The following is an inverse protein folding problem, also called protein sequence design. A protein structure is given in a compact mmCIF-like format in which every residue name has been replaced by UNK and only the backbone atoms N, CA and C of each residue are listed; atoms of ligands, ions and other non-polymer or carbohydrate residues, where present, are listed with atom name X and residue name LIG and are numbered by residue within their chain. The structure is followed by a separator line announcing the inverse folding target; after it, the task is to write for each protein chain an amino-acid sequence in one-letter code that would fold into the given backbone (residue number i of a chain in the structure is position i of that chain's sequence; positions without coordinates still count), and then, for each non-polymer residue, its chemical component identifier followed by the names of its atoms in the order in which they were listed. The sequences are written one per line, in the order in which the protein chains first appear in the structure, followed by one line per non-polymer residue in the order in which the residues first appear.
data_IF_376562538618
#
_entry.id   IF_376562538618
#
_cell.length_a   1.000
_cell.length_b   1.000
_cell.length_c   1.000
_cell.angle_alpha   90.00
_cell.angle_beta   90.00
_cell.angle_gamma   90.00
#
_symmetry.space_group_name_H-M   'P 1'
#
loop_
_entity.id
_entity.type
_entity.pdbx_description
1 polymer ?
#
# COMPACT_ATOMS: atom_id res chain seq x y z
N UNK A 1 43.22 -26.00 -20.69
CA UNK A 1 44.01 -26.65 -19.73
C UNK A 1 42.79 -27.13 -18.29
N UNK A 2 43.15 -27.61 -17.68
CA UNK A 2 42.52 -28.36 -15.96
C UNK A 2 43.43 -28.22 -15.25
N UNK A 3 43.02 -27.79 -14.25
CA UNK A 3 44.12 -27.88 -12.95
C UNK A 3 43.61 -29.07 -11.99
N UNK A 4 44.75 -29.74 -11.34
CA UNK A 4 44.59 -30.91 -10.93
C UNK A 4 44.84 -30.61 -9.40
N UNK A 5 44.18 -30.77 -8.41
CA UNK A 5 45.14 -31.05 -7.03
C UNK A 5 44.60 -32.74 -6.23
N UNK A 6 45.66 -33.19 -6.15
CA UNK A 6 46.23 -34.87 -5.59
C UNK A 6 44.49 -35.56 -6.52
N UNK A 7 44.24 -35.14 -8.12
CA UNK A 7 43.31 -35.85 -8.53
C UNK A 7 42.08 -35.36 -9.07
N UNK A 8 42.07 -34.49 -8.18
CA UNK A 8 40.23 -33.50 -8.37
C UNK A 8 40.89 -32.42 -9.07
N UNK A 9 39.47 -32.30 -9.89
CA UNK A 9 39.75 -31.12 -11.08
C UNK A 9 39.27 -29.88 -9.61
N UNK A 10 40.04 -28.66 -10.05
CA UNK A 10 39.90 -27.43 -9.28
C UNK A 10 40.15 -26.42 -9.82
N UNK A 11 39.32 -25.38 -9.06
CA UNK A 11 39.46 -23.69 -9.95
C UNK A 11 41.23 -23.35 -9.97
N UNK A 12 40.80 -22.30 -10.80
CA UNK A 12 42.74 -21.82 -11.30
C UNK A 12 42.43 -21.15 -9.33
N UNK A 13 41.91 -20.56 -9.02
CA UNK A 13 42.18 -19.70 -7.85
C UNK A 13 42.42 -20.66 -6.35
N UNK A 14 41.83 -21.79 -6.37
CA UNK A 14 42.22 -22.83 -5.63
C UNK A 14 43.59 -23.13 -5.61
N UNK A 15 44.24 -23.25 -6.91
CA UNK A 15 45.43 -24.04 -7.08
C UNK A 15 46.49 -22.84 -6.55
N UNK A 16 46.01 -21.53 -6.96
CA UNK A 16 46.79 -20.46 -6.67
C UNK A 16 46.57 -20.08 -5.29
N UNK A 17 46.05 -20.40 -4.33
CA UNK A 17 45.34 -20.59 -2.65
C UNK A 17 46.43 -21.33 -2.14
N UNK A 18 46.64 -22.67 -3.30
CA UNK A 18 47.76 -23.47 -2.25
C UNK A 18 49.10 -23.41 -3.04
N UNK A 19 49.55 -22.48 -4.01
CA UNK A 19 50.93 -22.18 -3.83
C UNK A 19 51.34 -20.76 -2.95
N UNK A 20 50.12 -19.81 -2.69
CA UNK A 20 50.72 -19.30 -2.04
C UNK A 20 50.56 -19.42 -0.45
N UNK A 21 49.92 -20.63 0.02
CA UNK A 21 50.71 -21.73 1.14
C UNK A 21 51.95 -22.05 1.37
N UNK A 22 52.64 -22.15 0.19
CA UNK A 22 53.69 -22.64 0.60
C UNK A 22 54.86 -21.19 -0.28
N UNK A 23 54.42 -19.84 0.10
CA UNK A 23 54.58 -18.82 -0.27
C UNK A 23 55.44 -18.67 -1.70
N UNK A 24 55.15 -19.78 -2.69
CA UNK A 24 55.13 -19.18 -3.92
C UNK A 24 53.79 -18.31 -4.70
N UNK A 25 54.59 -17.35 -5.05
CA UNK A 25 53.02 -16.91 -6.13
C UNK A 25 53.65 -16.78 -7.57
N UNK A 26 52.52 -17.77 -8.18
CA UNK A 26 52.63 -18.13 -9.51
C UNK A 26 52.50 -17.11 -10.57
N UNK A 27 51.60 -15.88 -10.05
CA UNK A 27 51.74 -14.42 -10.90
C UNK A 27 52.89 -13.64 -11.25
N UNK A 28 53.87 -13.88 -9.97
CA UNK A 28 55.01 -13.29 -9.74
C UNK A 28 56.44 -13.96 -9.46
N UNK A 29 56.85 -14.61 -10.11
CA UNK A 29 57.55 -15.76 -9.81
C UNK A 29 59.10 -15.15 -9.93
N UNK A 30 59.48 -14.72 -8.58
CA UNK A 30 60.51 -14.17 -8.32
C UNK A 30 61.40 -15.20 -7.81
N UNK A 31 60.84 -16.80 -7.71
CA UNK A 31 61.52 -17.92 -7.39
C UNK A 31 62.29 -18.73 -8.32
N UNK A 32 61.86 -18.17 -9.38
CA UNK A 32 62.00 -19.01 -11.10
C UNK A 32 63.07 -17.68 -11.87
N UNK A 33 64.45 -17.73 -11.88
CA UNK A 33 65.38 -17.34 -12.60
C UNK A 33 65.18 -17.89 -14.03
N UNK A 34 64.71 -17.01 -14.87
CA UNK A 34 65.12 -17.01 -16.49
C UNK A 34 65.94 -16.27 -16.71
N UNK A 35 67.09 -17.06 -18.24
CA UNK A 35 67.68 -16.07 -18.57
C UNK A 35 67.48 -14.81 -18.73
N UNK A 36 68.26 -13.59 -18.83
CA UNK A 36 67.26 -12.20 -19.14
C UNK A 36 66.55 -11.98 -18.12
N UNK A 37 66.11 -12.41 -17.01
CA UNK A 37 65.91 -11.90 -15.78
C UNK A 37 66.43 -10.64 -14.32
N UNK A 38 68.02 -11.36 -14.86
CA UNK A 38 69.01 -10.44 -13.86
C UNK A 38 69.49 -9.20 -14.54
N UNK A 39 68.85 -8.90 -15.75
CA UNK A 39 68.88 -7.59 -16.47
C UNK A 39 67.75 -6.52 -15.79
N UNK A 40 66.71 -7.68 -16.03
CA UNK A 40 65.43 -6.64 -15.52
C UNK A 40 65.14 -6.56 -13.90
N UNK A 41 65.60 -7.30 -13.30
CA UNK A 41 66.01 -6.86 -11.76
C UNK A 41 66.90 -5.64 -11.64
N UNK A 42 68.16 -5.59 -12.40
CA UNK A 42 68.92 -4.36 -11.96
C UNK A 42 68.05 -3.32 -13.31
N UNK A 43 66.90 -3.11 -13.36
CA UNK A 43 65.97 -2.22 -14.25
C UNK A 43 65.11 -1.54 -13.45
N UNK A 44 64.84 -2.46 -12.73
CA UNK A 44 63.32 -2.59 -12.11
C UNK A 44 63.00 -0.93 -11.42
N UNK A 45 62.11 -0.86 -11.90
CA UNK A 45 61.25 0.50 -10.96
C UNK A 45 61.19 0.55 -9.78
N UNK A 46 61.33 1.44 -9.03
CA UNK A 46 60.72 1.67 -6.93
C UNK A 46 59.80 1.24 -7.07
N UNK A 47 58.12 0.78 -7.49
CA UNK A 47 57.16 0.43 -7.58
C UNK A 47 57.40 -1.07 -7.61
N UNK A 48 58.47 -1.72 -8.55
CA UNK A 48 58.51 -3.03 -8.78
C UNK A 48 59.81 -3.96 -7.68
N UNK A 49 60.41 -2.80 -6.82
CA UNK A 49 61.21 -3.36 -6.50
C UNK A 49 60.52 -3.41 -5.09
N UNK A 50 59.72 -2.36 -4.66
CA UNK A 50 58.59 -2.33 -3.46
C UNK A 50 57.82 -3.36 -3.15
N UNK A 51 57.41 -3.86 -4.53
CA UNK A 51 55.91 -4.78 -4.72
C UNK A 51 57.01 -6.38 -4.48
N UNK A 52 58.49 -6.19 -4.97
CA UNK A 52 59.23 -7.61 -4.67
C UNK A 52 59.81 -7.24 -2.79
N UNK A 53 59.53 -6.49 -2.35
CA UNK A 53 60.23 -6.73 -0.94
C UNK A 53 58.72 -6.72 -0.02
N UNK A 54 57.45 -6.30 -0.88
CA UNK A 54 56.31 -6.64 0.29
C UNK A 54 55.63 -8.38 -0.30
N UNK A 55 56.37 -9.07 -1.17
CA UNK A 55 56.26 -10.12 -1.37
C UNK A 55 57.23 -10.79 -0.89
N UNK A 56 58.29 -10.93 -0.56
CA UNK A 56 59.14 -11.48 0.65
C UNK A 56 58.83 -11.53 1.76
N UNK A 57 58.16 -10.26 2.21
CA UNK A 57 57.42 -9.75 3.40
C UNK A 57 56.55 -10.78 3.70
N UNK A 58 55.38 -11.19 2.75
CA UNK A 58 54.19 -11.50 2.47
C UNK A 58 53.27 -10.77 3.04
N UNK A 59 53.21 -9.87 2.92
CA UNK A 59 52.15 -8.19 3.42
C UNK A 59 51.55 -8.45 1.77
N UNK A 60 52.06 -8.67 0.85
CA UNK A 60 51.12 -8.03 -0.27
C UNK A 60 49.94 -9.40 -0.39
N UNK A 61 49.67 -9.79 0.14
CA UNK A 61 48.67 -10.88 0.29
C UNK A 61 47.41 -10.33 1.17
N UNK A 62 47.61 -9.81 2.19
CA UNK A 62 47.10 -9.20 2.79
C UNK A 62 46.24 -7.83 2.54
N UNK A 63 47.30 -7.27 1.74
CA UNK A 63 46.91 -5.78 1.01
C UNK A 63 46.19 -6.01 0.29
N UNK A 64 46.29 -6.91 -1.07
CA UNK A 64 45.42 -7.58 -2.12
C UNK A 64 44.09 -7.61 -1.34
N UNK A 65 43.90 -8.94 -0.56
CA UNK A 65 42.61 -9.06 0.01
C UNK A 65 42.15 -8.10 1.24
N UNK A 66 42.59 -7.28 1.85
CA UNK A 66 42.46 -5.70 2.35
C UNK A 66 41.05 -4.88 1.25
N UNK A 67 42.37 -4.77 0.09
CA UNK A 67 41.58 -3.51 -1.15
C UNK A 67 40.02 -4.41 -1.43
N UNK A 68 40.36 -5.88 -1.73
CA UNK A 68 39.10 -6.56 -2.04
C UNK A 68 38.34 -6.44 -1.42
N UNK A 69 38.09 -7.05 0.13
CA UNK A 69 36.93 -6.94 0.86
C UNK A 69 36.74 -5.02 0.97
N UNK A 70 37.41 -4.26 1.21
CA UNK A 70 36.62 -2.52 0.98
C UNK A 70 36.29 -2.41 -0.18
N UNK A 71 36.58 -3.01 -1.24
CA UNK A 71 35.72 -2.80 -2.44
C UNK A 71 34.80 -3.30 -2.73
N UNK A 72 34.43 -4.73 -1.93
CA UNK A 72 33.00 -5.45 -1.30
C UNK A 72 32.07 -4.96 -0.45
N UNK A 73 32.77 -4.04 0.58
CA UNK A 73 31.83 -3.55 1.65
C UNK A 73 31.30 -1.99 0.78
N UNK A 74 31.76 -1.47 0.15
CA UNK A 74 31.50 -0.20 -0.71
C UNK A 74 30.33 -0.33 -1.93
N UNK A 75 30.72 -1.81 -2.38
CA UNK A 75 29.42 -2.21 -3.54
C UNK A 75 28.11 -2.82 -2.43
N UNK A 76 28.11 -2.94 -1.44
CA UNK A 76 27.37 -3.48 -0.46
C UNK A 76 26.38 -2.20 0.34
N UNK A 77 27.46 -1.28 0.66
CA UNK A 77 26.78 -0.16 1.05
C UNK A 77 26.34 0.59 -0.12
N UNK A 78 26.40 0.79 -1.40
CA UNK A 78 25.42 1.85 -2.37
C UNK A 78 24.29 0.96 -2.56
N UNK A 79 24.34 -0.48 -2.56
CA UNK A 79 23.00 -1.21 -2.25
C UNK A 79 22.05 -0.88 -1.04
N UNK A 80 23.44 -0.54 -0.04
CA UNK A 80 21.94 -0.14 1.48
C UNK A 80 21.26 1.17 1.08
N UNK A 81 22.60 1.73 0.68
CA UNK A 81 21.73 3.44 0.09
C UNK A 81 20.68 3.05 -0.50
N UNK A 82 20.60 2.54 -2.03
CA UNK A 82 19.58 2.66 -2.71
C UNK A 82 18.40 2.19 -2.19
N UNK A 83 18.34 0.63 -1.29
CA UNK A 83 17.43 0.23 -0.80
C UNK A 83 16.57 1.63 0.34
N UNK A 84 17.30 1.99 0.69
CA UNK A 84 16.88 2.89 1.63
C UNK A 84 16.26 4.23 1.32
N UNK A 85 16.71 4.68 -0.13
CA UNK A 85 16.37 5.83 -0.62
C UNK A 85 14.88 5.20 -1.64
N UNK A 86 14.61 3.98 -1.73
CA UNK A 86 13.57 3.79 -2.38
C UNK A 86 12.43 3.20 -1.16
N UNK A 87 12.87 2.92 0.10
CA UNK A 87 11.95 2.80 1.58
C UNK A 87 11.50 4.67 1.40
N UNK A 88 12.29 4.95 1.37
CA UNK A 88 11.98 6.56 1.73
C UNK A 88 11.32 7.38 0.76
N UNK A 89 11.63 7.43 -0.76
CA UNK A 89 10.96 8.52 -1.66
C UNK A 89 9.41 7.56 -2.39
N UNK A 90 9.75 6.11 -2.16
CA UNK A 90 8.70 5.26 -2.57
C UNK A 90 7.40 4.29 -1.60
N UNK A 91 8.36 3.80 -0.86
CA UNK A 91 7.24 3.20 0.33
C UNK A 91 6.43 3.72 1.07
N UNK A 92 7.16 4.62 1.90
CA UNK A 92 6.88 5.71 2.98
C UNK A 92 5.61 6.48 2.67
N UNK A 93 5.53 7.62 1.86
CA UNK A 93 4.99 8.15 1.11
C UNK A 93 3.66 7.64 0.70
N UNK A 94 3.60 6.40 0.07
CA UNK A 94 2.38 5.75 -0.49
C UNK A 94 2.19 4.91 0.59
N UNK A 95 2.12 4.33 2.02
CA UNK A 95 1.95 3.94 3.06
C UNK A 95 1.06 5.26 3.68
N UNK A 96 2.06 6.41 3.84
CA UNK A 96 0.92 7.26 4.49
C UNK A 96 -0.37 7.82 3.36
N UNK A 97 -0.15 7.83 1.92
CA UNK A 97 -1.53 8.01 1.14
C UNK A 97 -2.24 6.97 1.62
N UNK A 98 -2.23 5.80 1.31
CA UNK A 98 -2.73 4.96 1.94
C UNK A 98 -3.59 5.12 3.15
N UNK A 99 -2.89 5.48 3.81
CA UNK A 99 -3.39 5.90 5.73
C UNK A 99 -4.52 6.98 5.37
N UNK A 100 -4.25 8.44 4.55
CA UNK A 100 -5.11 9.02 4.18
C UNK A 100 -6.21 8.43 3.88
N UNK A 101 -6.54 7.59 2.85
CA UNK A 101 -7.52 7.06 2.04
C UNK A 101 -8.37 6.27 3.02
N UNK A 102 -7.41 5.44 4.05
CA UNK A 102 -8.23 4.39 4.68
C UNK A 102 -9.01 5.50 5.72
N UNK A 103 -8.69 6.73 6.39
CA UNK A 103 -9.70 7.50 7.31
C UNK A 103 -10.99 8.50 6.67
N UNK A 104 -10.06 8.83 5.47
CA UNK A 104 -11.30 9.34 3.90
C UNK A 104 -12.17 8.12 4.08
N UNK A 105 -12.04 6.77 3.57
CA UNK A 105 -13.42 5.72 3.55
C UNK A 105 -14.15 5.61 5.00
N UNK A 106 -13.35 5.44 6.25
CA UNK A 106 -14.37 5.45 7.37
C UNK A 106 -15.34 6.69 7.63
N UNK A 107 -14.46 8.14 7.36
CA UNK A 107 -15.72 8.87 7.46
C UNK A 107 -16.72 9.13 6.32
N UNK A 108 -16.40 8.18 5.39
CA UNK A 108 -17.87 8.35 4.53
C UNK A 108 -18.46 6.92 4.79
N UNK A 109 -18.07 5.99 5.11
CA UNK A 109 -18.60 4.90 5.84
C UNK A 109 -19.60 5.21 6.82
N UNK A 110 -18.79 6.03 7.71
CA UNK A 110 -19.68 6.55 8.94
C UNK A 110 -20.87 7.51 8.46
N UNK A 111 -20.54 8.51 7.87
CA UNK A 111 -21.61 9.31 6.95
C UNK A 111 -22.45 8.43 6.68
N UNK A 112 -22.46 7.33 5.59
CA UNK A 112 -23.57 6.94 4.89
C UNK A 112 -24.56 6.30 6.17
N UNK A 113 -23.91 5.53 7.07
CA UNK A 113 -25.24 5.00 8.04
C UNK A 113 -25.33 6.60 8.48
N UNK A 114 -24.96 7.35 8.86
CA UNK A 114 -25.94 8.57 9.20
C UNK A 114 -27.20 9.25 8.45
N UNK A 115 -26.46 8.73 7.06
CA UNK A 115 -27.66 9.27 5.91
C UNK A 115 -28.77 8.52 6.14
N UNK A 116 -28.81 7.15 5.98
CA UNK A 116 -29.46 5.90 5.83
C UNK A 116 -30.13 5.71 7.02
N UNK A 117 -29.74 5.93 8.24
CA UNK A 117 -30.45 6.18 9.52
C UNK A 117 -31.64 7.73 9.72
N UNK A 118 -30.70 8.65 8.84
CA UNK A 118 -31.88 10.03 8.91
C UNK A 118 -33.46 9.49 7.88
N UNK A 119 -32.13 9.07 6.38
CA UNK A 119 -33.16 8.72 5.77
C UNK A 119 -34.58 8.02 6.20
N UNK A 120 -34.59 6.76 6.93
CA UNK A 120 -35.65 6.34 7.65
C UNK A 120 -36.12 7.10 8.57
N UNK A 121 -35.68 7.92 9.13
CA UNK A 121 -37.03 8.76 9.93
C UNK A 121 -37.15 9.75 9.17
N UNK A 122 -36.75 10.36 7.90
CA UNK A 122 -37.52 11.45 7.01
C UNK A 122 -38.59 10.62 6.70
N UNK A 123 -38.54 9.37 6.08
CA UNK A 123 -39.49 8.68 6.05
C UNK A 123 -40.67 7.98 7.13
N UNK A 124 -40.39 7.68 8.20
CA UNK A 124 -41.20 7.61 9.02
C UNK A 124 -41.98 8.75 9.34
N UNK A 125 -42.00 10.16 9.54
CA UNK A 125 -41.78 11.19 9.51
C UNK A 125 -43.45 11.45 8.71
N UNK A 126 -43.07 11.53 6.87
CA UNK A 126 -43.86 11.52 6.44
C UNK A 126 -44.58 10.73 6.47
N UNK A 127 -44.46 9.51 6.34
CA UNK A 127 -45.63 8.57 6.65
C UNK A 127 -47.01 8.60 7.80
N UNK A 128 -45.85 9.08 8.56
CA UNK A 128 -46.80 10.20 10.61
C UNK A 128 -47.76 11.06 9.85
N UNK A 129 -46.81 12.00 9.28
CA UNK A 129 -47.74 13.10 8.67
C UNK A 129 -48.83 12.84 7.66
N UNK A 130 -48.60 12.00 6.90
CA UNK A 130 -50.04 11.14 6.08
C UNK A 130 -50.70 10.42 6.42
N UNK A 131 -50.56 9.72 7.48
CA UNK A 131 -51.81 8.90 8.72
C UNK A 131 -52.30 9.82 9.51
N UNK A 132 -51.49 11.01 9.89
CA UNK A 132 -52.59 12.18 10.61
C UNK A 132 -53.27 12.80 10.04
N UNK A 133 -53.16 13.31 8.71
CA UNK A 133 -54.04 13.84 7.58
C UNK A 133 -55.05 13.16 6.77
N UNK A 134 -55.03 11.84 6.41
CA UNK A 134 -56.09 10.63 6.63
C UNK A 134 -56.99 10.84 7.45
N UNK A 135 -56.81 10.38 8.88
CA UNK A 135 -57.31 10.37 9.80
C UNK A 135 -58.09 11.84 10.21
N UNK A 136 -57.57 12.79 9.48
CA UNK A 136 -58.25 14.59 9.90
C UNK A 136 -59.55 14.35 9.11
N UNK A 137 -58.86 14.14 7.87
CA UNK A 137 -59.64 13.82 6.69
C UNK A 137 -60.92 12.70 6.55
N UNK A 138 -60.86 11.83 7.62
CA UNK A 138 -61.84 10.25 7.28
C UNK A 138 -62.69 11.34 8.78
N UNK A 139 -62.42 12.28 9.70
CA UNK A 139 -63.06 12.35 10.76
C UNK A 139 -63.85 13.83 10.01
N UNK A 140 -63.19 14.16 8.99
CA UNK A 140 -64.16 15.45 8.62
C UNK A 140 -65.00 15.38 7.58
N UNK A 141 -64.74 13.87 6.84
CA UNK A 141 -66.14 13.10 5.83
C UNK A 141 -67.01 12.84 7.16
N UNK A 142 -66.56 12.11 7.83
CA UNK A 142 -68.23 11.14 9.02
C UNK A 142 -68.48 12.63 9.04
N UNK A 143 -68.10 14.01 9.78
CA UNK A 143 -68.86 15.08 10.03
C UNK A 143 -70.03 15.14 9.11
N UNK A 144 -69.48 15.89 7.70
CA UNK A 144 -70.10 16.13 6.29
C UNK A 144 -71.21 15.25 6.53
N UNK A 145 -71.37 13.85 6.53
CA UNK A 145 -71.99 12.54 6.27
C UNK A 145 -73.27 12.93 6.92
N UNK A 146 -72.55 13.42 8.49
CA UNK A 146 -73.80 13.70 9.71
C UNK A 146 -74.28 14.75 9.59
N UNK A 147 -73.78 15.75 8.96
CA UNK A 147 -74.55 16.97 8.38
C UNK A 147 -75.26 16.57 7.43
N UNK A 148 -75.07 16.07 6.37
CA UNK A 148 -75.89 15.77 5.09
C UNK A 148 -76.97 15.00 5.46
N UNK A 149 -76.54 14.39 6.43
CA UNK A 149 -78.00 13.20 7.07
C UNK A 149 -78.94 13.94 7.49
N UNK A 150 -78.72 15.05 8.51
CA UNK A 150 -79.48 15.75 9.19
C UNK A 150 -80.31 16.71 8.26
N UNK A 151 -79.41 17.53 7.34
CA UNK A 151 -80.62 17.96 6.51
C UNK A 151 -81.28 17.66 5.22
N UNK A 152 -81.07 16.31 5.31
CA UNK A 152 -81.77 15.24 4.51
C UNK A 152 -83.13 15.12 5.31
N UNK A 153 -82.81 15.29 6.50
CA UNK A 153 -84.10 14.44 7.79
C UNK A 153 -84.80 15.95 8.00
N UNK A 154 -83.69 17.14 7.70
CA UNK A 154 -84.92 18.47 7.90
C UNK A 154 -85.15 18.81 6.27
N UNK A 155 -85.12 18.68 5.29
CA UNK A 155 -85.64 18.60 3.86
C UNK A 155 -86.87 17.54 3.93
N UNK A 156 -86.94 16.67 4.61
CA UNK A 156 -87.91 15.35 4.61
C UNK A 156 -89.18 16.31 6.02
N UNK A 157 -89.16 16.72 6.62
CA UNK A 157 -89.84 17.03 7.45
C UNK A 157 -90.34 18.36 7.12
N UNK A 158 -89.49 19.05 6.77
CA UNK A 158 -90.27 20.65 5.41
C UNK A 158 -91.29 20.82 4.61
N UNK A 159 -90.81 19.27 3.79
CA UNK A 159 -91.46 18.50 2.68
C UNK A 159 -92.85 17.75 3.27
N UNK A 160 -93.13 17.28 4.19
CA UNK A 160 -94.54 16.88 5.12
C UNK A 160 -95.02 18.26 5.60
N UNK A 161 -94.11 19.14 6.05
CA UNK A 161 -94.93 20.40 6.60
C UNK A 161 -95.46 21.38 4.87
N UNK A 162 -94.91 21.45 4.03
CA UNK A 162 -95.22 22.22 2.85
C UNK A 162 -96.34 21.15 2.34
N UNK A 163 -96.47 19.63 2.20
CA UNK A 163 -97.79 19.32 1.65
C UNK A 163 -98.85 19.07 2.59
N UNK A 164 -98.63 19.21 3.77
CA UNK A 164 -100.09 19.29 4.89
C UNK A 164 -100.27 20.93 4.85
N UNK A 165 -99.55 21.83 4.56
CA UNK A 165 -100.40 23.10 4.13
C UNK A 165 -100.95 23.18 2.64
N UNK A 166 -100.26 22.87 1.75
CA UNK A 166 -101.01 22.75 0.57
C UNK A 166 -102.52 21.84 0.63
N UNK A 167 -102.29 20.74 1.33
CA UNK A 167 -103.57 20.05 1.53
C UNK A 167 -104.84 21.13 2.14
N UNK A 168 -104.26 22.07 3.15
CA UNK A 168 -105.15 22.81 4.07
C UNK A 168 -105.61 24.26 2.74
N UNK A 169 -105.06 24.19 1.48
CA UNK A 169 -104.70 25.41 0.97
C UNK A 169 -105.93 24.91 -0.38
N UNK A 170 -106.01 23.26 -0.40
CA UNK A 170 -107.02 22.59 -1.66
C UNK A 170 -108.17 22.22 -0.61
N UNK A 171 -108.13 22.62 0.33
CA UNK A 171 -109.93 22.84 0.80
C UNK A 171 -110.45 24.39 0.89
#
# INVERSE_FOLDING_TARGET
SKYLINGRNSPAGQVQNLFHSVQLNVNNPHFLIMQGRITKVLNMKPHEILGTVEEAAGTRMYETKRVSALKTIEKKQLKVDEINSVLAEEITPTLERLRGEKQHYLKWSKNNADIERIERFVVASEYANAEATLTKSTEGVAAMEEEVKMQEETVSSSREEVAAKESEIAE
#
